data_IF_104958900230
#
_entry.id   IF_104958900230
#
_cell.length_a   1.000
_cell.length_b   1.000
_cell.length_c   1.000
_cell.angle_alpha   90.00
_cell.angle_beta   90.00
_cell.angle_gamma   90.00
#
_symmetry.space_group_name_H-M   'P 1'
#
loop_
_entity.id
_entity.type
_entity.pdbx_description
1 polymer ?
#
# COMPACT_ATOMS: atom_id res chain seq x y z
N UNK A 1 -12.92 6.57 5.49
CA UNK A 1 -12.63 8.09 5.73
C UNK A 1 -12.03 8.12 6.95
N UNK A 2 -10.88 7.90 7.62
CA UNK A 2 -10.28 8.18 8.44
C UNK A 2 -9.75 9.59 8.84
N UNK A 3 -10.10 9.84 10.34
CA UNK A 3 -9.32 10.82 10.77
C UNK A 3 -9.14 11.20 11.90
N UNK A 4 -8.07 11.23 12.39
CA UNK A 4 -7.05 11.98 13.85
C UNK A 4 -6.84 13.49 14.21
N UNK A 5 -6.49 13.30 15.17
CA UNK A 5 -5.69 14.78 16.44
C UNK A 5 -4.77 14.95 17.32
N UNK A 6 -3.76 14.71 17.62
CA UNK A 6 -3.47 14.35 18.78
C UNK A 6 -2.06 15.67 18.92
N UNK A 7 -2.23 16.15 20.39
CA UNK A 7 -1.63 17.15 20.44
C UNK A 7 -0.20 16.58 21.54
N UNK A 8 1.33 17.09 21.16
CA UNK A 8 2.13 16.26 21.78
C UNK A 8 2.98 17.66 22.22
N UNK A 9 4.21 17.27 23.60
CA UNK A 9 5.23 18.14 24.03
C UNK A 9 5.87 18.69 22.95
N UNK A 10 6.32 19.23 22.71
CA UNK A 10 7.13 19.58 21.48
C UNK A 10 8.58 19.35 22.08
N UNK A 11 9.18 18.24 22.21
CA UNK A 11 10.26 17.64 21.87
C UNK A 11 10.89 16.37 21.49
N UNK A 12 11.91 16.44 21.05
CA UNK A 12 12.31 15.26 20.02
C UNK A 12 11.72 13.72 20.82
N UNK A 13 11.97 13.50 21.66
CA UNK A 13 11.17 11.73 22.06
C UNK A 13 9.46 11.79 21.99
N UNK A 14 9.19 12.60 22.17
CA UNK A 14 7.42 12.50 21.94
C UNK A 14 7.50 12.82 20.14
N UNK A 15 7.95 13.93 19.34
CA UNK A 15 7.92 13.02 18.04
C UNK A 15 8.61 12.58 17.26
N UNK A 16 9.30 11.72 17.73
CA UNK A 16 9.98 10.10 17.61
C UNK A 16 9.00 9.40 18.15
N UNK A 17 7.99 9.37 18.99
CA UNK A 17 7.39 8.58 18.93
C UNK A 17 6.04 8.77 18.48
N UNK A 18 5.75 10.19 18.34
CA UNK A 18 4.17 10.12 17.09
C UNK A 18 4.82 9.60 15.97
N UNK A 19 5.99 9.67 14.99
CA UNK A 19 6.30 9.34 13.79
C UNK A 19 6.22 7.98 13.89
N UNK A 20 7.02 7.28 14.63
CA UNK A 20 6.79 6.06 14.78
C UNK A 20 5.18 4.94 14.48
N UNK A 21 4.65 5.90 15.37
CA UNK A 21 3.22 5.52 15.43
C UNK A 21 2.23 5.97 14.35
N UNK A 22 2.37 6.57 13.73
CA UNK A 22 2.06 7.21 12.55
C UNK A 22 2.71 6.49 11.48
N UNK A 23 3.71 5.94 11.31
CA UNK A 23 4.35 4.84 10.14
C UNK A 23 3.70 3.86 10.66
N UNK A 24 3.72 3.50 11.35
CA UNK A 24 2.57 1.87 11.46
C UNK A 24 1.39 2.13 11.31
N UNK A 25 0.54 3.03 11.74
CA UNK A 25 -0.99 2.98 11.96
C UNK A 25 -1.50 3.82 10.69
N UNK A 26 -0.58 4.07 9.60
CA UNK A 26 -1.11 5.37 8.53
C UNK A 26 0.36 5.28 7.09
N UNK A 27 1.40 5.07 7.59
CA UNK A 27 1.86 5.25 6.66
C UNK A 27 2.38 3.48 5.46
N UNK A 28 2.51 2.84 6.49
CA UNK A 28 2.53 1.44 6.46
C UNK A 28 1.15 0.54 5.67
N UNK A 29 0.17 0.62 6.55
CA UNK A 29 -0.97 0.25 6.14
C UNK A 29 -1.93 1.15 5.24
N UNK A 30 -1.19 2.03 4.44
CA UNK A 30 -2.28 2.57 3.48
C UNK A 30 -1.43 3.03 1.94
N UNK A 31 -0.06 2.86 2.40
CA UNK A 31 0.93 3.72 1.73
C UNK A 31 2.15 2.26 1.39
N UNK A 32 2.03 2.11 0.20
CA UNK A 32 2.75 0.38 -0.45
C UNK A 32 4.08 0.83 -1.23
N UNK A 33 4.21 1.22 -2.08
CA UNK A 33 5.11 2.01 -2.75
C UNK A 33 6.14 2.81 -1.56
N UNK A 34 7.22 2.12 -1.76
CA UNK A 34 7.92 2.77 -0.89
C UNK A 34 8.42 4.29 -0.44
N UNK A 35 8.90 4.48 -2.10
CA UNK A 35 9.06 5.49 -2.46
C UNK A 35 7.62 7.02 -2.28
N UNK A 36 6.77 6.31 -2.17
CA UNK A 36 5.81 7.27 -1.17
C UNK A 36 5.92 7.30 0.66
N UNK A 37 6.32 5.82 1.05
CA UNK A 37 6.58 5.97 2.45
C UNK A 37 7.79 6.72 2.77
N UNK A 38 8.84 6.88 2.29
CA UNK A 38 9.79 7.24 2.16
C UNK A 38 9.83 8.93 2.06
N UNK A 39 9.00 9.70 1.15
CA UNK A 39 8.49 11.16 1.04
C UNK A 39 7.88 11.36 1.99
N UNK A 40 6.69 10.70 2.29
CA UNK A 40 5.81 10.90 3.32
C UNK A 40 6.31 10.84 4.80
N UNK A 41 7.22 9.83 5.06
CA UNK A 41 8.12 10.44 6.29
C UNK A 41 9.23 11.00 7.00
N UNK A 42 9.92 11.40 5.75
CA UNK A 42 11.02 12.34 4.99
C UNK A 42 10.04 14.00 5.61
N UNK A 43 8.87 13.92 5.15
CA UNK A 43 8.17 15.59 5.00
C UNK A 43 7.71 15.52 6.76
N UNK A 44 7.13 14.30 6.97
CA UNK A 44 6.37 14.47 8.50
C UNK A 44 7.48 14.97 9.16
N UNK A 45 8.61 14.53 9.41
CA UNK A 45 9.75 14.74 10.10
C UNK A 45 10.46 16.47 9.97
N UNK A 46 10.74 16.56 8.57
CA UNK A 46 10.91 17.56 8.26
C UNK A 46 9.81 19.02 8.67
N UNK A 47 8.03 18.58 9.08
CA UNK A 47 7.70 19.66 9.46
C UNK A 47 7.57 19.84 11.27
N UNK A 48 7.66 18.75 11.70
CA UNK A 48 7.62 18.48 13.17
C UNK A 48 8.72 19.16 13.92
N UNK A 49 9.66 18.83 13.19
CA UNK A 49 11.18 19.62 13.40
C UNK A 49 11.09 20.60 12.94
N UNK A 50 10.97 21.63 12.18
CA UNK A 50 10.04 23.31 11.83
C UNK A 50 9.29 23.47 12.78
N UNK A 51 8.14 22.83 13.54
CA UNK A 51 7.30 22.89 14.30
C UNK A 51 8.17 23.04 15.83
N UNK A 52 9.29 22.52 16.17
CA UNK A 52 9.94 22.16 17.26
C UNK A 52 10.60 23.80 17.67
N UNK A 53 12.05 23.65 16.47
CA UNK A 53 13.07 24.13 16.28
C UNK A 53 12.41 26.07 16.20
N UNK A 54 12.17 25.75 14.96
CA UNK A 54 11.88 27.41 14.77
C UNK A 54 10.35 27.77 15.02
N UNK A 55 9.19 26.95 15.24
CA UNK A 55 7.56 27.36 15.64
C UNK A 55 7.76 28.41 17.27
N UNK A 56 8.57 26.17 17.90
CA UNK A 56 8.86 26.53 19.16
C UNK A 56 9.82 26.99 19.67
N UNK A 57 10.83 27.47 18.75
CA UNK A 57 12.07 27.77 19.40
C UNK A 57 12.77 26.77 20.47
N UNK A 58 12.26 25.53 20.24
CA UNK A 58 12.62 24.23 21.20
C UNK A 58 12.48 24.42 22.77
N UNK A 59 11.74 24.47 22.42
CA UNK A 59 10.87 25.58 24.24
C UNK A 59 10.12 23.96 24.74
N UNK A 60 10.41 23.29 25.73
CA UNK A 60 10.03 22.43 25.94
C UNK A 60 8.66 22.04 26.75
N UNK A 61 8.02 23.64 27.24
CA UNK A 61 6.73 23.96 27.42
C UNK A 61 5.73 24.29 26.53
N UNK A 62 5.95 24.32 25.26
CA UNK A 62 5.07 24.01 23.92
C UNK A 62 4.75 22.88 23.91
N UNK A 63 3.76 22.99 23.04
CA UNK A 63 2.68 21.70 22.45
C UNK A 63 3.27 22.22 20.86
N UNK A 64 2.91 20.98 19.94
CA UNK A 64 2.69 20.42 18.20
C UNK A 64 1.35 20.00 18.64
N UNK A 65 0.42 20.91 17.58
CA UNK A 65 -0.80 19.84 17.51
C UNK A 65 -1.25 19.35 15.99
N UNK A 66 -0.85 18.41 15.84
CA UNK A 66 -0.89 17.09 14.73
C UNK A 66 -2.37 17.06 14.13
N UNK A 67 -2.90 16.81 13.24
CA UNK A 67 -4.43 16.71 12.69
C UNK A 67 -4.17 15.84 11.45
N UNK A 68 -4.53 14.89 10.99
CA UNK A 68 -4.88 14.34 9.58
C UNK A 68 -6.10 13.77 9.06
N UNK A 69 -6.18 13.41 7.81
CA UNK A 69 -7.63 12.61 6.77
C UNK A 69 -7.14 12.01 5.93
N UNK A 70 -7.42 10.93 6.24
CA UNK A 70 -7.51 9.98 5.02
C UNK A 70 -8.63 9.45 4.33
N UNK A 71 -8.29 9.84 3.11
CA UNK A 71 -9.54 9.60 2.22
C UNK A 71 -9.68 9.01 0.96
N UNK A 72 -10.07 8.81 -0.17
CA UNK A 72 -9.65 8.43 -1.04
C UNK A 72 -8.83 9.55 -2.10
N UNK A 73 -8.73 10.72 -1.72
CA UNK A 73 -7.84 11.61 -2.41
C UNK A 73 -6.37 11.45 -2.23
N UNK A 74 -6.48 11.01 -0.52
CA UNK A 74 -4.97 10.28 -0.48
C UNK A 74 -5.28 11.02 1.25
N UNK A 75 -3.85 11.13 1.66
CA UNK A 75 -3.55 11.58 3.25
C UNK A 75 -3.32 13.31 3.45
N UNK A 76 -4.23 14.06 3.75
CA UNK A 76 -3.79 15.33 4.87
C UNK A 76 -3.33 15.07 5.95
N UNK A 77 -1.93 15.84 6.10
CA UNK A 77 -1.50 16.67 7.40
C UNK A 77 -1.21 17.51 7.84
N UNK A 78 -1.93 18.30 8.46
CA UNK A 78 -1.60 19.37 9.25
C UNK A 78 -0.80 19.36 10.36
N UNK A 79 0.07 20.20 10.91
CA UNK A 79 1.11 20.13 11.99
C UNK A 79 1.35 21.67 12.24
N UNK A 80 1.11 22.06 13.28
CA UNK A 80 0.56 23.50 14.07
C UNK A 80 1.25 23.87 15.39
N UNK A 81 2.15 24.68 15.52
CA UNK A 81 3.30 24.59 16.29
C UNK A 81 2.55 26.31 17.53
N UNK A 82 2.99 26.52 18.10
CA UNK A 82 2.40 28.28 19.34
C UNK A 82 3.35 29.20 18.71
N UNK A 83 4.55 29.05 17.92
CA UNK A 83 5.38 30.42 17.92
C UNK A 83 4.52 31.99 16.57
N UNK A 84 5.46 32.47 16.82
CA UNK A 84 4.85 33.44 15.84
C UNK A 84 4.69 33.30 14.67
N UNK A 85 5.29 32.61 14.14
CA UNK A 85 4.75 32.16 13.00
C UNK A 85 5.61 33.02 11.95
N UNK A 86 5.66 32.77 10.49
CA UNK A 86 6.35 33.47 9.09
C UNK A 86 5.46 33.89 8.36
N UNK A 87 5.66 35.36 7.47
CA UNK A 87 5.24 35.28 6.32
C UNK A 87 5.78 34.13 4.97
N UNK A 88 4.43 33.91 4.72
CA UNK A 88 4.54 32.75 3.50
C UNK A 88 6.17 33.13 2.41
N UNK A 89 6.06 34.59 1.85
CA UNK A 89 6.90 35.63 0.69
C UNK A 89 9.01 35.00 1.66
N UNK A 90 8.91 34.83 2.97
CA UNK A 90 9.90 34.13 3.30
C UNK A 90 10.24 32.87 2.33
N UNK A 91 9.53 32.01 2.26
CA UNK A 91 9.49 30.72 1.79
C UNK A 91 9.72 30.75 -0.04
N UNK A 92 10.05 32.20 -0.55
CA UNK A 92 10.11 32.00 -2.13
C UNK A 92 11.36 32.83 -2.23
N UNK A 93 12.26 33.29 -0.70
CA UNK A 93 13.24 33.82 -0.95
C UNK A 93 14.50 32.59 -0.56
N UNK A 94 15.30 32.61 -2.07
CA UNK A 94 16.29 31.48 -2.04
C UNK A 94 17.02 31.55 -0.16
N UNK A 95 17.23 30.70 0.38
CA UNK A 95 17.59 30.15 1.75
C UNK A 95 18.71 30.03 1.44
N UNK A 96 19.83 30.41 2.32
CA UNK A 96 21.35 30.14 1.65
C UNK A 96 21.85 28.99 1.40
N UNK A 97 22.37 28.34 0.59
CA UNK A 97 22.77 27.01 0.12
C UNK A 97 23.64 26.63 0.90
N UNK A 98 24.27 26.80 1.85
CA UNK A 98 25.27 26.38 2.97
C UNK A 98 25.29 26.13 3.95
N UNK A 99 23.81 26.39 4.73
CA UNK A 99 22.98 25.68 6.13
C UNK A 99 22.17 24.48 5.73
N UNK A 100 23.38 23.51 7.10
CA UNK A 100 22.64 22.14 6.61
C UNK A 100 20.84 22.17 7.15
N UNK A 101 20.29 23.16 7.85
CA UNK A 101 19.50 23.84 8.60
C UNK A 101 18.47 23.84 7.38
N UNK A 102 18.87 24.51 6.27
CA UNK A 102 18.12 25.10 5.05
C UNK A 102 17.31 24.62 4.23
N UNK A 103 17.27 23.53 4.58
CA UNK A 103 16.87 22.22 2.90
C UNK A 103 15.33 21.60 3.18
N UNK A 104 14.55 22.08 4.73
CA UNK A 104 13.21 21.32 5.06
C UNK A 104 12.35 22.14 4.31
N UNK A 105 12.36 23.32 4.11
CA UNK A 105 11.13 23.54 3.79
C UNK A 105 11.06 23.60 2.19
N UNK A 106 12.37 23.65 1.16
CA UNK A 106 12.34 23.30 0.11
C UNK A 106 12.43 21.87 -0.54
N UNK A 107 12.64 21.20 0.48
CA UNK A 107 12.74 19.49 0.61
C UNK A 107 10.69 19.18 0.55
N UNK A 108 10.32 19.91 1.73
CA UNK A 108 8.49 19.65 1.51
C UNK A 108 7.74 19.81 0.40
N UNK A 109 8.33 21.12 -0.38
CA UNK A 109 7.59 21.65 -1.95
C UNK A 109 8.08 20.23 -2.57
N UNK A 110 8.91 20.14 -2.36
CA UNK A 110 9.87 19.05 -3.54
C UNK A 110 9.08 17.41 -3.38
N UNK A 111 8.90 17.08 -1.63
CA UNK A 111 8.43 15.89 -1.86
C UNK A 111 7.11 15.76 -1.45
N UNK A 112 6.40 16.68 -1.00
CA UNK A 112 5.00 16.99 -0.90
C UNK A 112 4.25 17.03 -2.63
N UNK A 113 2.81 16.39 -2.73
CA UNK A 113 2.03 16.83 -3.66
C UNK A 113 1.26 17.94 -3.21
N UNK A 114 1.02 18.92 -2.32
CA UNK A 114 0.82 20.06 -2.10
C UNK A 114 1.42 20.65 -0.22
N UNK A 115 1.62 21.37 -0.61
CA UNK A 115 1.86 22.72 0.77
C UNK A 115 1.59 23.99 1.13
N UNK A 116 0.40 24.28 2.09
CA UNK A 116 -0.11 25.51 2.42
C UNK A 116 -0.09 25.66 3.80
N UNK A 117 0.83 26.98 4.00
CA UNK A 117 0.86 28.05 5.50
C UNK A 117 -0.41 28.45 5.49
N UNK A 118 -1.25 28.44 7.15
CA UNK A 118 -1.78 29.32 7.34
C UNK A 118 -1.07 30.98 7.49
N UNK A 119 -2.55 32.04 6.90
CA UNK A 119 -1.66 33.58 6.87
C UNK A 119 -1.11 33.68 8.02
N UNK A 120 -1.11 33.23 9.63
CA UNK A 120 -0.05 33.42 10.42
C UNK A 120 1.15 32.86 10.15
N UNK A 121 1.00 31.56 9.54
CA UNK A 121 2.82 30.85 9.08
C UNK A 121 2.86 30.13 10.03
N UNK A 122 2.31 29.78 11.56
CA UNK A 122 2.39 28.33 12.20
C UNK A 122 2.02 27.49 12.35
N UNK A 123 0.73 27.09 11.10
CA UNK A 123 0.49 26.04 10.64
C UNK A 123 0.67 25.24 9.11
N UNK A 124 1.46 24.45 9.27
CA UNK A 124 1.80 23.97 7.67
C UNK A 124 0.34 22.79 7.61
N UNK A 125 0.47 22.98 6.10
CA UNK A 125 -0.48 21.19 6.01
C UNK A 125 -0.46 21.04 4.39
N UNK A 126 0.48 19.63 4.82
CA UNK A 126 0.20 19.06 3.74
C UNK A 126 -0.33 18.02 3.18
N UNK A 127 -0.34 17.40 1.96
CA UNK A 127 -0.88 16.52 1.24
C UNK A 127 -0.16 15.47 0.37
N UNK A 128 -0.84 14.33 0.07
CA UNK A 128 -0.11 12.76 -0.41
C UNK A 128 -1.09 12.62 -1.20
N UNK A 129 -1.12 12.39 -2.47
CA UNK A 129 -1.84 11.77 -3.09
C UNK A 129 -1.55 10.42 -3.10
N UNK A 130 -2.76 9.59 -3.24
CA UNK A 130 -3.07 8.52 -3.02
C UNK A 130 -2.88 7.62 -4.29
N UNK A 131 -1.55 6.01 -4.16
CA UNK A 131 -0.77 5.78 -4.99
C UNK A 131 -2.11 5.46 -6.48
N UNK A 132 -2.05 5.90 -7.65
CA UNK A 132 -3.36 5.74 -8.51
C UNK A 132 -3.28 3.73 -8.73
N UNK A 133 -4.58 3.53 -9.08
CA UNK A 133 -4.84 1.98 -8.44
C UNK A 133 -4.79 1.59 -10.03
N UNK A 134 -3.75 0.94 -10.80
CA UNK A 134 -4.07 0.18 -11.38
C UNK A 134 -3.42 -1.36 -10.70
N UNK A 135 -4.38 -2.27 -11.02
CA UNK A 135 -3.21 -3.69 -11.27
C UNK A 135 -2.95 -3.86 -12.75
N UNK A 136 -1.42 -3.86 -12.50
CA UNK A 136 -0.72 -4.00 -13.99
C UNK A 136 -1.14 -5.81 -14.09
N UNK A 137 -1.89 -5.99 -15.07
CA UNK A 137 -2.08 -7.75 -15.99
C UNK A 137 -0.70 -7.53 -17.30
N UNK A 138 0.64 -8.32 -16.55
CA UNK A 138 0.97 -8.70 -17.33
C UNK A 138 1.10 -10.17 -18.11
N UNK A 139 0.49 -10.35 -19.28
CA UNK A 139 0.54 -11.17 -20.12
C UNK A 139 1.95 -11.17 -20.57
N UNK A 140 2.64 -12.63 -20.63
CA UNK A 140 3.81 -12.90 -20.83
C UNK A 140 3.87 -14.60 -21.59
N UNK A 141 4.41 -14.18 -22.82
CA UNK A 141 4.10 -15.08 -23.71
C UNK A 141 3.40 -16.40 -23.98
N UNK A 142 2.56 -16.82 -24.61
CA UNK A 142 2.09 -17.65 -25.04
C UNK A 142 1.07 -18.73 -24.02
N UNK A 143 1.80 -18.91 -22.81
CA UNK A 143 1.01 -19.52 -21.62
C UNK A 143 0.67 -19.18 -20.34
N UNK A 144 1.56 -18.03 -19.83
CA UNK A 144 1.43 -17.71 -18.50
C UNK A 144 0.62 -16.61 -18.46
N UNK A 145 -0.38 -16.31 -17.96
CA UNK A 145 -0.97 -14.95 -16.99
C UNK A 145 -0.32 -14.79 -16.12
N UNK A 146 0.22 -13.34 -15.63
CA UNK A 146 0.37 -12.91 -14.37
C UNK A 146 -0.23 -11.72 -14.03
N UNK A 147 -1.09 -11.75 -12.65
CA UNK A 147 -1.56 -10.92 -12.34
C UNK A 147 -0.84 -10.46 -11.24
N UNK A 148 -0.70 -9.47 -11.13
CA UNK A 148 -0.05 -8.25 -10.08
C UNK A 148 -0.92 -7.35 -9.56
N UNK A 149 -1.40 -8.27 -8.40
CA UNK A 149 -1.90 -6.77 -7.42
C UNK A 149 -0.91 -5.84 -6.73
N UNK A 150 -1.22 -5.08 -7.43
CA UNK A 150 -0.32 -3.59 -7.04
C UNK A 150 -0.92 -2.94 -5.57
N UNK A 151 0.00 -2.87 -4.90
CA UNK A 151 -0.17 -2.27 -3.42
C UNK A 151 -0.59 -0.67 -3.26
N UNK A 152 -1.90 -0.31 -2.57
CA UNK A 152 -2.95 0.78 -2.68
C UNK A 152 -4.18 1.00 -2.26
N UNK A 153 -4.60 -0.25 -3.13
CA UNK A 153 -5.81 0.16 -3.30
C UNK A 153 -6.80 -0.85 -2.11
N UNK A 154 -8.29 -0.34 -2.07
CA UNK A 154 -9.28 -1.42 -1.47
C UNK A 154 -8.97 -2.61 -1.77
N UNK A 155 -9.32 -4.11 -0.64
CA UNK A 155 -9.17 -5.42 -1.20
C UNK A 155 -10.21 -5.37 -2.21
N UNK A 156 -11.46 -4.49 -2.40
CA UNK A 156 -12.56 -4.85 -3.38
C UNK A 156 -12.19 -4.43 -4.77
N UNK A 157 -11.11 -3.53 -5.13
CA UNK A 157 -10.60 -2.83 -6.27
C UNK A 157 -9.73 -3.96 -6.88
N UNK A 158 -8.63 -4.74 -5.57
CA UNK A 158 -8.23 -5.72 -6.03
C UNK A 158 -8.73 -6.67 -6.91
N UNK A 159 -9.76 -6.95 -6.23
CA UNK A 159 -10.60 -8.16 -6.13
C UNK A 159 -11.28 -7.70 -8.08
N UNK A 160 -11.83 -6.54 -8.26
CA UNK A 160 -12.76 -6.04 -9.45
C UNK A 160 -11.61 -6.34 -10.47
N UNK A 161 -10.29 -5.76 -10.30
CA UNK A 161 -9.29 -5.67 -11.19
C UNK A 161 -9.13 -7.19 -11.86
N UNK A 162 -8.83 -8.25 -10.39
CA UNK A 162 -8.41 -9.40 -10.59
C UNK A 162 -9.53 -10.23 -11.54
N UNK A 163 -10.78 -10.24 -11.40
CA UNK A 163 -12.03 -10.30 -12.22
C UNK A 163 -11.80 -10.12 -13.04
N UNK A 164 -11.98 -8.36 -14.15
CA UNK A 164 -11.81 -8.29 -15.32
C UNK A 164 -10.70 -9.03 -15.65
N UNK A 165 -8.98 -8.67 -15.41
CA UNK A 165 -8.12 -10.46 -15.82
C UNK A 165 -8.93 -11.10 -16.22
N UNK A 166 -9.57 -11.79 -15.31
CA UNK A 166 -10.08 -13.17 -15.77
C UNK A 166 -10.63 -13.48 -16.76
N UNK A 167 -11.80 -12.21 -17.09
CA UNK A 167 -12.49 -12.15 -18.39
C UNK A 167 -11.94 -11.85 -19.28
N UNK A 168 -11.17 -11.35 -19.63
CA UNK A 168 -9.89 -10.50 -20.55
C UNK A 168 -9.42 -12.25 -21.05
N UNK A 169 -8.56 -12.77 -19.88
CA UNK A 169 -7.79 -13.79 -20.39
C UNK A 169 -8.87 -14.89 -20.83
N UNK A 170 -10.18 -15.50 -20.28
CA UNK A 170 -11.23 -16.09 -20.67
C UNK A 170 -11.63 -15.87 -22.20
N UNK A 171 -12.08 -14.58 -22.64
CA UNK A 171 -12.28 -13.90 -23.61
C UNK A 171 -11.23 -14.18 -24.82
N UNK A 172 -9.92 -13.82 -24.65
CA UNK A 172 -8.86 -14.73 -25.36
C UNK A 172 -8.74 -16.05 -25.50
N UNK A 173 -9.12 -16.82 -24.88
CA UNK A 173 -8.98 -18.10 -24.76
C UNK A 173 -10.48 -18.64 -25.49
N UNK A 174 -10.92 -17.68 -25.65
CA UNK A 174 -12.35 -18.51 -26.44
C UNK A 174 -12.63 -18.06 -27.42
N UNK A 175 -11.73 -16.72 -27.99
CA UNK A 175 -11.72 -16.58 -29.28
C UNK A 175 -10.41 -17.14 -30.41
N UNK A 176 -9.88 -18.00 -29.42
CA UNK A 176 -8.40 -18.95 -30.18
C UNK A 176 -8.49 -20.46 -30.31
N UNK A 177 -10.10 -21.15 -29.89
CA UNK A 177 -10.18 -21.77 -30.66
C UNK A 177 -9.38 -23.37 -29.83
N UNK A 178 -8.58 -23.17 -28.90
CA UNK A 178 -7.85 -23.99 -28.19
C UNK A 178 -8.20 -23.83 -26.46
N UNK A 179 -8.55 -25.00 -25.49
CA UNK A 179 -8.66 -24.68 -23.76
C UNK A 179 -7.30 -24.37 -23.85
N UNK A 180 -7.18 -23.02 -23.53
CA UNK A 180 -5.72 -22.45 -22.61
C UNK A 180 -4.97 -23.45 -21.85
N UNK A 181 -4.03 -23.59 -22.35
CA UNK A 181 -2.83 -24.06 -21.38
C UNK A 181 -2.61 -22.57 -20.45
N UNK A 182 -2.89 -22.19 -19.79
CA UNK A 182 -3.28 -20.98 -18.63
C UNK A 182 -2.54 -21.52 -17.20
N UNK A 183 -1.27 -21.05 -17.33
CA UNK A 183 -0.77 -21.17 -15.80
C UNK A 183 -0.79 -19.57 -15.42
N UNK A 184 -1.86 -19.25 -14.21
CA UNK A 184 -1.99 -18.08 -14.18
C UNK A 184 -0.92 -17.99 -12.50
N UNK A 185 -0.67 -16.78 -12.52
CA UNK A 185 0.41 -16.08 -11.29
C UNK A 185 -0.84 -15.14 -10.45
N UNK A 186 -0.81 -15.53 -9.25
CA UNK A 186 -1.79 -14.26 -8.10
C UNK A 186 -0.62 -13.19 -7.26
N UNK A 187 -0.15 -12.18 -7.50
CA UNK A 187 0.59 -11.71 -6.10
C UNK A 187 -0.51 -11.30 -5.46
N UNK A 188 -0.38 -11.72 -4.20
CA UNK A 188 -1.52 -11.21 -3.17
C UNK A 188 -0.24 -10.72 -1.91
N UNK A 189 0.90 -10.75 -2.20
CA UNK A 189 1.93 -9.35 -1.43
C UNK A 189 1.08 -8.14 -0.85
N UNK A 190 0.42 -7.98 -1.22
CA UNK A 190 -0.11 -6.02 -1.18
C UNK A 190 -1.58 -6.82 -0.02
N UNK A 191 -1.87 -7.72 0.27
CA UNK A 191 -3.07 -8.26 0.57
C UNK A 191 -2.87 -8.59 2.17
N UNK A 192 -3.07 -7.97 3.28
CA UNK A 192 -2.78 -8.01 4.38
C UNK A 192 -4.18 -8.92 5.36
N UNK A 193 -5.57 -8.26 4.65
CA UNK A 193 -6.75 -8.72 5.22
C UNK A 193 -7.82 -9.52 3.56
N UNK A 194 -8.17 -10.69 4.16
CA UNK A 194 -9.18 -11.12 3.43
C UNK A 194 -10.47 -10.61 4.31
N UNK A 195 -11.61 -10.70 3.23
CA UNK A 195 -12.74 -10.87 3.50
C UNK A 195 -13.48 -11.66 2.63
N UNK A 196 -14.97 -12.05 2.48
CA UNK A 196 -15.87 -12.65 1.87
C UNK A 196 -15.50 -12.72 0.49
N UNK A 197 -15.25 -11.60 0.00
CA UNK A 197 -15.47 -11.00 -1.35
C UNK A 197 -14.30 -11.90 -2.26
N UNK A 198 -12.92 -12.27 -1.28
CA UNK A 198 -11.69 -12.58 -1.64
C UNK A 198 -11.75 -13.56 -1.49
N UNK A 199 -12.23 -14.38 -0.68
CA UNK A 199 -12.63 -16.08 -0.30
C UNK A 199 -13.37 -16.54 -1.70
N UNK A 200 -14.55 -15.70 -2.01
CA UNK A 200 -15.38 -15.89 -3.21
C UNK A 200 -14.64 -16.07 -4.50
N UNK A 201 -13.85 -15.26 -4.46
CA UNK A 201 -12.79 -14.99 -5.65
C UNK A 201 -12.14 -16.07 -6.19
N UNK A 202 -11.09 -16.49 -4.61
CA UNK A 202 -10.35 -17.67 -5.05
C UNK A 202 -10.97 -18.64 -4.81
N UNK A 203 -12.07 -19.15 -4.73
CA UNK A 203 -13.05 -20.16 -4.71
C UNK A 203 -13.28 -20.35 -6.06
N UNK A 204 -13.90 -18.97 -7.02
CA UNK A 204 -13.76 -19.28 -8.07
C UNK A 204 -13.17 -20.01 -8.97
N UNK A 205 -12.09 -18.77 -8.62
CA UNK A 205 -10.12 -19.18 -9.51
C UNK A 205 -10.09 -20.57 -9.39
N UNK A 206 -9.97 -21.47 -7.95
CA UNK A 206 -9.77 -22.29 -8.10
C UNK A 206 -10.53 -23.62 -9.16
N UNK A 207 -12.22 -23.06 -9.03
CA UNK A 207 -13.34 -23.66 -9.64
C UNK A 207 -13.23 -23.12 -11.38
N UNK A 208 -12.45 -22.71 -11.54
CA UNK A 208 -12.07 -22.10 -12.91
C UNK A 208 -11.35 -23.39 -13.47
N UNK A 209 -12.41 -24.02 -14.61
CA UNK A 209 -11.55 -25.32 -15.75
C UNK A 209 -10.63 -24.91 -16.58
N UNK A 210 -10.19 -23.66 -17.11
CA UNK A 210 -9.50 -22.82 -18.21
C UNK A 210 -7.81 -22.57 -17.30
N UNK A 211 -7.80 -22.74 -16.24
CA UNK A 211 -6.41 -22.41 -15.11
C UNK A 211 -6.46 -23.62 -15.43
N UNK A 212 -5.01 -24.29 -15.78
CA UNK A 212 -4.27 -25.51 -15.33
C UNK A 212 -3.56 -25.31 -14.30
N UNK A 213 -2.84 -24.44 -14.21
CA UNK A 213 -1.98 -23.91 -12.73
C UNK A 213 -2.56 -22.47 -12.32
N UNK A 214 -2.38 -22.59 -11.12
CA UNK A 214 -3.03 -21.47 -10.50
C UNK A 214 -2.01 -20.95 -9.06
N UNK A 215 -0.91 -20.36 -9.19
CA UNK A 215 -0.28 -20.00 -8.46
C UNK A 215 -0.12 -18.65 -7.15
N UNK A 216 -0.38 -19.28 -6.20
CA UNK A 216 -0.97 -17.84 -5.46
C UNK A 216 0.96 -17.36 -4.61
N UNK A 217 1.17 -16.29 -5.11
CA UNK A 217 2.55 -15.80 -4.48
C UNK A 217 2.39 -14.67 -3.49
N UNK A 218 3.37 -14.56 -2.38
CA UNK A 218 3.33 -13.58 -1.58
C UNK A 218 2.15 -13.34 -0.34
N UNK A 219 1.72 -14.59 -0.06
CA UNK A 219 1.29 -14.43 1.27
C UNK A 219 1.44 -14.29 2.01
N UNK A 220 0.84 -13.09 2.77
CA UNK A 220 0.95 -13.10 4.42
C UNK A 220 0.37 -13.91 5.00
N UNK A 221 0.82 -13.84 6.52
CA UNK A 221 0.76 -14.96 7.28
C UNK A 221 -0.63 -15.16 7.90
N UNK A 222 -1.63 -14.26 7.87
CA UNK A 222 -2.86 -14.04 8.69
C UNK A 222 -3.78 -14.61 7.44
N UNK A 223 -3.24 -14.29 5.61
CA UNK A 223 -4.03 -14.55 4.85
C UNK A 223 -4.03 -16.01 4.73
N UNK A 224 -2.77 -16.66 4.52
CA UNK A 224 -2.28 -17.83 4.81
C UNK A 224 -3.32 -18.46 5.36
N UNK A 225 -3.15 -18.50 6.84
CA UNK A 225 -3.74 -19.24 7.63
C UNK A 225 -5.52 -19.11 7.31
N UNK A 226 -5.92 -17.65 7.17
CA UNK A 226 -7.33 -17.84 6.38
C UNK A 226 -7.58 -18.36 5.17
N UNK A 227 -6.73 -18.56 4.83
CA UNK A 227 -6.96 -19.28 3.36
C UNK A 227 -6.96 -21.38 4.08
N UNK A 228 -6.28 -21.64 5.05
CA UNK A 228 -5.92 -22.48 5.46
C UNK A 228 -7.75 -22.80 6.36
N UNK A 229 -8.21 -22.29 7.06
CA UNK A 229 -9.18 -22.44 7.55
C UNK A 229 -10.63 -22.40 6.83
N UNK A 230 -10.50 -21.89 5.76
CA UNK A 230 -11.38 -21.77 4.66
C UNK A 230 -11.35 -22.97 3.35
N UNK A 231 -9.95 -24.33 4.11
CA UNK A 231 -10.07 -24.71 2.58
C UNK A 231 -9.69 -24.37 1.39
N UNK A 232 -8.93 -23.65 0.96
CA UNK A 232 -8.78 -23.19 0.13
C UNK A 232 -6.87 -23.66 -0.09
N UNK A 233 -6.58 -23.65 1.16
CA UNK A 233 -4.99 -23.95 0.88
C UNK A 233 -4.91 -25.29 1.80
N UNK A 234 -3.66 -26.03 1.52
CA UNK A 234 -3.06 -26.89 2.61
C UNK A 234 -1.03 -26.68 2.92
N UNK A 235 -1.00 -27.18 3.73
CA UNK A 235 0.46 -27.28 3.63
C UNK A 235 1.12 -28.51 3.16
N UNK A 236 0.37 -29.19 2.72
CA UNK A 236 0.90 -30.42 1.65
C UNK A 236 0.33 -30.13 0.42
N UNK A 237 -0.30 -29.22 0.29
CA UNK A 237 -0.86 -28.85 -1.25
C UNK A 237 -1.93 -30.04 -1.73
N UNK A 238 -2.62 -30.29 -0.89
CA UNK A 238 -3.71 -31.52 -0.99
C UNK A 238 -5.11 -30.82 -0.48
N UNK A 239 -6.16 -31.42 -1.15
CA UNK A 239 -7.66 -30.95 -0.75
C UNK A 239 -7.53 -31.38 0.36
N UNK A 240 -8.33 -30.45 1.30
CA UNK A 240 -8.63 -30.27 2.93
C UNK A 240 -9.47 -31.36 2.88
N UNK A 241 -9.58 -32.29 4.58
CA UNK A 241 -10.27 -33.89 4.23
C UNK A 241 -11.83 -33.67 4.51
N UNK A 242 -12.69 -34.12 3.74
CA UNK A 242 -14.08 -33.85 3.13
C UNK A 242 -14.41 -33.06 2.06
N UNK A 243 -13.34 -32.28 1.22
CA UNK A 243 -13.61 -31.41 0.35
C UNK A 243 -14.30 -32.57 -0.62
N UNK A 244 -15.20 -31.41 -1.42
CA UNK A 244 -16.40 -32.20 -2.56
C UNK A 244 -15.25 -33.00 -3.60
N UNK A 245 -15.48 -33.78 -4.65
CA UNK A 245 -14.53 -34.42 -5.21
C UNK A 245 -14.17 -33.68 -6.08
N UNK A 246 -14.99 -32.61 -6.78
CA UNK A 246 -14.73 -31.39 -7.18
C UNK A 246 -13.14 -30.00 -7.20
N UNK A 247 -13.60 -29.95 -5.72
CA UNK A 247 -12.77 -29.29 -5.19
C UNK A 247 -11.15 -30.09 -5.19
N UNK A 248 -11.59 -31.28 -4.60
CA UNK A 248 -10.37 -32.49 -4.69
C UNK A 248 -9.38 -32.40 -6.27
N UNK A 249 -10.37 -32.40 -7.04
CA UNK A 249 -9.94 -32.89 -8.59
C UNK A 249 -9.30 -31.08 -8.61
N UNK A 250 -9.49 -29.81 -8.28
CA UNK A 250 -8.85 -28.78 -8.60
C UNK A 250 -7.61 -28.60 -7.74
N UNK A 251 -7.91 -28.83 -6.61
CA UNK A 251 -6.45 -28.71 -5.74
C UNK A 251 -5.07 -28.72 -6.04
N UNK A 252 -5.13 -29.76 -6.87
CA UNK A 252 -3.74 -30.36 -7.65
C UNK A 252 -2.95 -29.07 -8.47
N UNK A 253 -3.64 -28.21 -8.88
CA UNK A 253 -3.44 -27.31 -9.74
C UNK A 253 -2.76 -26.00 -8.82
N UNK A 254 -3.02 -25.67 -7.26
CA UNK A 254 -2.53 -24.55 -6.43
C UNK A 254 -1.01 -24.83 -6.39
N UNK A 255 -0.30 -23.83 -6.54
CA UNK A 255 1.03 -23.58 -6.13
C UNK A 255 0.65 -22.75 -5.69
N UNK A 256 2.05 -22.62 -4.29
CA UNK A 256 2.04 -21.47 -3.61
C UNK A 256 3.33 -21.25 -3.58
N UNK A 257 4.07 -19.74 -3.66
CA UNK A 257 5.35 -19.76 -3.79
C UNK A 257 5.53 -18.01 -3.19
N UNK A 258 6.31 -17.76 -3.07
CA UNK A 258 7.11 -16.43 -1.51
C UNK A 258 6.95 -15.23 -3.27
N UNK A 259 7.48 -15.57 -4.05
CA UNK A 259 7.75 -14.56 -5.26
C UNK A 259 6.96 -14.71 -6.49
N UNK A 260 6.72 -14.27 -7.37
CA UNK A 260 6.50 -14.89 -8.30
C UNK A 260 7.40 -15.13 -9.13
N UNK A 261 8.93 -15.09 -9.16
CA UNK A 261 10.58 -15.46 -9.95
C UNK A 261 10.15 -16.93 -9.60
N UNK A 262 9.79 -16.83 -8.28
CA UNK A 262 10.00 -18.47 -7.88
C UNK A 262 9.13 -19.20 -8.48
N UNK A 263 8.04 -19.21 -8.59
CA UNK A 263 7.06 -19.68 -9.12
C UNK A 263 7.51 -20.06 -10.78
N UNK A 264 7.83 -18.99 -11.30
CA UNK A 264 8.42 -19.29 -12.73
C UNK A 264 9.24 -19.84 -12.70
N UNK A 265 10.21 -19.68 -12.09
CA UNK A 265 11.57 -21.01 -11.83
C UNK A 265 11.22 -22.41 -11.83
N UNK A 266 9.92 -22.79 -11.45
CA UNK A 266 9.08 -24.08 -10.84
C UNK A 266 9.05 -24.56 -12.34
N UNK A 267 8.03 -23.34 -12.96
CA UNK A 267 7.49 -23.91 -14.81
C UNK A 267 8.74 -24.43 -15.40
N UNK A 268 9.94 -23.45 -15.32
CA UNK A 268 11.25 -24.28 -16.54
C UNK A 268 12.09 -25.01 -15.80
N UNK A 269 11.96 -26.17 -15.98
CA UNK A 269 13.00 -27.05 -15.40
C UNK A 269 14.36 -26.88 -15.89
#
# INVERSE_FOLDING_TARGET
MREGRQVLASTPQDIAQFLDDFRRMVVQAYFHRRENRDRIEYVLMEVLDNAHEHGNRSLSDCCITIAWRLGPAGLYVSVQDEGEGFSERWSDAAAPHWSTRGRGVVSIREYADQVRYNGKGNKVTVSFKREENMAEITIIEGRVCIIKAEAGGPVKEIIEALKNALVEVGDDAANRGGGLDTSLFVDLTPLNIINSSLIGLMGSLIMNENIQLLCLCGLQPMVRDLLKRFGLSTEDGRAPAGATPEIQANFGKILICDTIAEGLARLSP
#
